data_IF_798175709304
#
_entry.id   IF_798175709304
#
_cell.length_a   1.000
_cell.length_b   1.000
_cell.length_c   1.000
_cell.angle_alpha   90.00
_cell.angle_beta   90.00
_cell.angle_gamma   90.00
#
_symmetry.space_group_name_H-M   'P 1'
#
loop_
_entity.id
_entity.type
_entity.pdbx_description
1 polymer ?
#
# COMPACT_ATOMS: atom_id res chain seq x y z
N UNK A 1 -4.96 -25.40 -6.21
CA UNK A 1 -5.55 -23.95 -5.82
C UNK A 1 -5.15 -23.14 -6.84
N UNK A 2 -6.41 -22.74 -7.69
CA UNK A 2 -6.64 -22.01 -9.08
C UNK A 2 -6.64 -20.70 -8.75
N UNK A 3 -5.58 -19.78 -8.73
CA UNK A 3 -5.32 -18.25 -8.21
C UNK A 3 -6.26 -17.68 -9.17
N UNK A 4 -6.00 -18.21 -10.45
CA UNK A 4 -6.57 -17.54 -11.84
C UNK A 4 -6.71 -18.38 -12.53
N UNK A 5 -8.26 -17.71 -12.71
CA UNK A 5 -8.82 -18.81 -14.23
C UNK A 5 -7.75 -17.77 -14.87
N UNK A 6 -7.42 -19.07 -16.24
CA UNK A 6 -7.13 -18.63 -17.05
C UNK A 6 -7.66 -17.89 -18.30
N UNK A 7 -7.88 -16.83 -17.92
CA UNK A 7 -8.68 -15.39 -19.27
C UNK A 7 -7.62 -14.98 -20.04
N UNK A 8 -7.65 -15.25 -21.10
CA UNK A 8 -7.23 -14.48 -22.43
C UNK A 8 -8.12 -13.18 -22.51
N UNK A 9 -7.30 -11.94 -21.53
CA UNK A 9 -8.11 -10.78 -21.18
C UNK A 9 -8.55 -10.45 -22.58
N UNK A 10 -8.13 -10.50 -23.59
CA UNK A 10 -8.44 -10.34 -25.02
C UNK A 10 -9.71 -10.55 -25.34
N UNK A 11 -9.87 -12.07 -25.06
CA UNK A 11 -10.76 -12.83 -25.39
C UNK A 11 -12.25 -12.39 -24.91
N UNK A 12 -11.70 -12.24 -23.45
CA UNK A 12 -13.03 -11.55 -22.90
C UNK A 12 -13.26 -10.02 -22.57
N UNK A 13 -14.46 -9.53 -23.23
CA UNK A 13 -14.64 -7.83 -23.82
C UNK A 13 -15.10 -7.23 -22.27
N UNK A 14 -15.92 -7.57 -21.66
CA UNK A 14 -15.43 -6.82 -20.31
C UNK A 14 -14.14 -5.91 -19.27
N UNK A 15 -13.38 -7.55 -19.20
CA UNK A 15 -12.09 -7.43 -18.45
C UNK A 15 -11.05 -6.61 -19.84
N UNK A 16 -11.27 -6.90 -20.87
CA UNK A 16 -10.36 -5.76 -21.82
C UNK A 16 -10.57 -4.38 -21.29
N UNK A 17 -12.28 -4.14 -21.41
CA UNK A 17 -12.09 -3.05 -21.38
C UNK A 17 -11.60 -2.43 -20.32
N UNK A 18 -12.01 -3.09 -18.62
CA UNK A 18 -11.52 -2.83 -17.95
C UNK A 18 -9.77 -2.86 -17.58
N UNK A 19 -9.41 -3.80 -18.07
CA UNK A 19 -7.88 -3.29 -18.25
C UNK A 19 -7.17 -2.28 -19.22
N UNK A 20 -8.20 -2.04 -19.92
CA UNK A 20 -7.77 -0.78 -21.31
C UNK A 20 -7.63 0.71 -20.20
N UNK A 21 -8.92 0.47 -19.53
CA UNK A 21 -9.04 1.70 -18.65
C UNK A 21 -8.23 2.30 -17.43
N UNK A 22 -7.71 0.90 -17.01
CA UNK A 22 -6.85 0.89 -16.22
C UNK A 22 -5.53 1.57 -16.74
N UNK A 23 -5.10 0.81 -17.76
CA UNK A 23 -3.45 1.53 -18.32
C UNK A 23 -3.80 2.72 -18.65
N UNK A 24 -4.72 3.35 -19.35
CA UNK A 24 -5.06 4.60 -19.28
C UNK A 24 -4.59 5.72 -18.11
N UNK A 25 -5.87 5.25 -17.53
CA UNK A 25 -5.91 5.89 -15.62
C UNK A 25 -4.24 5.78 -15.21
N UNK A 26 -3.66 4.47 -15.49
CA UNK A 26 -2.47 4.31 -14.82
C UNK A 26 -1.26 5.23 -15.31
N UNK A 27 -1.54 5.71 -16.66
CA UNK A 27 -0.61 6.32 -17.40
C UNK A 27 -0.90 7.71 -17.02
N UNK A 28 -1.76 8.48 -16.58
CA UNK A 28 -2.19 9.44 -16.09
C UNK A 28 -1.09 9.45 -14.96
N UNK A 29 -1.71 8.69 -14.32
CA UNK A 29 -0.93 8.51 -12.35
C UNK A 29 0.29 8.78 -12.40
N UNK A 30 0.64 7.69 -13.64
CA UNK A 30 2.52 7.68 -13.57
C UNK A 30 3.23 9.04 -14.07
N UNK A 31 1.94 9.91 -15.01
CA UNK A 31 3.22 10.86 -15.24
C UNK A 31 2.26 12.50 -13.92
N UNK A 32 1.62 11.80 -13.64
CA UNK A 32 1.41 13.19 -12.76
C UNK A 32 2.38 12.42 -11.27
N UNK A 33 2.64 11.46 -10.71
CA UNK A 33 3.60 11.06 -9.85
C UNK A 33 4.70 11.54 -9.44
N UNK A 34 5.57 12.05 -10.97
CA UNK A 34 6.89 12.88 -11.20
C UNK A 34 6.21 14.17 -10.80
N UNK A 35 5.55 15.09 -11.10
CA UNK A 35 5.01 15.79 -10.50
C UNK A 35 4.51 16.62 -8.69
N UNK A 36 4.19 15.75 -8.69
CA UNK A 36 3.66 15.62 -7.08
C UNK A 36 5.21 14.80 -6.28
N UNK A 37 5.20 14.27 -6.94
CA UNK A 37 6.99 13.61 -6.17
C UNK A 37 7.65 15.33 -6.26
N UNK A 38 8.05 15.79 -7.25
CA UNK A 38 9.05 16.82 -7.60
C UNK A 38 8.35 18.05 -6.68
N UNK A 39 6.77 18.53 -6.84
CA UNK A 39 6.52 19.75 -6.19
C UNK A 39 6.63 19.60 -4.23
N UNK A 40 6.75 18.14 -4.11
CA UNK A 40 6.60 17.54 -2.83
C UNK A 40 7.97 17.67 -2.17
N UNK A 41 8.89 17.17 -2.69
CA UNK A 41 9.91 16.94 -2.31
C UNK A 41 11.33 17.26 -3.34
N UNK A 42 10.79 17.76 -4.45
CA UNK A 42 11.99 18.11 -5.15
C UNK A 42 13.17 17.06 -5.95
N UNK A 43 13.65 16.93 -7.33
CA UNK A 43 14.69 16.67 -7.69
C UNK A 43 15.91 16.37 -7.06
N UNK A 44 15.99 17.54 -6.21
CA UNK A 44 17.71 18.23 -5.86
C UNK A 44 17.90 17.78 -4.69
N UNK A 45 18.99 17.27 -4.47
CA UNK A 45 19.56 17.22 -2.45
C UNK A 45 19.17 18.43 -1.95
N UNK A 46 19.12 19.43 -2.20
CA UNK A 46 18.82 20.96 -1.35
C UNK A 46 17.69 21.29 -1.20
N UNK A 47 16.89 21.19 -2.38
CA UNK A 47 15.05 20.98 -2.29
C UNK A 47 14.58 20.07 -1.10
N UNK A 48 15.09 18.48 -1.00
CA UNK A 48 14.66 17.70 -0.75
C UNK A 48 15.46 17.70 0.94
N UNK A 49 16.52 18.21 1.24
CA UNK A 49 17.03 18.72 2.25
C UNK A 49 15.92 19.73 3.47
N UNK A 50 15.19 20.39 2.86
CA UNK A 50 15.13 21.79 2.88
C UNK A 50 13.51 20.93 3.46
N UNK A 51 12.72 19.85 2.81
CA UNK A 51 11.92 19.15 3.07
C UNK A 51 11.93 18.31 4.54
N UNK A 52 12.95 17.78 4.86
CA UNK A 52 13.20 17.34 6.05
C UNK A 52 13.92 17.94 7.17
N UNK A 53 14.44 19.09 6.71
CA UNK A 53 15.54 20.20 7.88
C UNK A 53 14.69 20.90 7.96
N UNK A 54 14.26 22.02 7.43
CA UNK A 54 13.24 23.10 7.14
C UNK A 54 13.85 23.61 6.68
N UNK A 55 15.11 24.19 7.28
CA UNK A 55 16.35 25.32 6.75
C UNK A 55 17.73 24.48 7.02
N UNK A 56 18.96 24.82 6.29
CA UNK A 56 20.28 24.61 6.57
C UNK A 56 21.01 25.43 7.24
N UNK A 57 20.53 26.60 7.96
CA UNK A 57 21.37 26.80 8.49
C UNK A 57 20.62 26.60 10.34
N UNK A 58 19.28 26.11 10.58
CA UNK A 58 19.17 25.69 11.43
C UNK A 58 17.93 24.84 11.61
N UNK A 59 18.33 23.32 11.23
CA UNK A 59 17.93 22.09 10.59
C UNK A 59 16.95 21.71 11.35
N UNK A 60 15.90 21.96 11.51
CA UNK A 60 14.54 21.48 11.96
C UNK A 60 13.96 20.17 11.95
N UNK A 61 13.93 19.49 12.33
CA UNK A 61 13.14 17.62 11.76
C UNK A 61 11.98 18.34 11.75
N UNK A 62 11.09 17.63 10.17
CA UNK A 62 9.80 17.83 10.06
C UNK A 62 9.08 16.84 11.42
N UNK A 63 8.23 16.97 11.89
CA UNK A 63 7.33 15.88 12.91
C UNK A 63 7.42 14.47 12.20
N UNK A 64 7.92 13.52 13.30
CA UNK A 64 7.81 12.55 13.05
C UNK A 64 6.52 11.64 12.34
N UNK A 65 5.55 11.96 12.88
CA UNK A 65 3.88 11.80 12.15
C UNK A 65 3.93 12.26 10.56
N UNK A 66 4.13 13.16 10.44
CA UNK A 66 3.76 13.85 9.06
C UNK A 66 5.10 12.87 8.33
N UNK A 67 6.30 12.42 8.25
CA UNK A 67 7.04 11.37 7.76
C UNK A 67 6.16 9.67 7.43
N UNK A 68 5.49 9.37 8.54
CA UNK A 68 5.08 8.49 8.99
C UNK A 68 3.43 8.20 7.83
N UNK A 69 2.88 9.68 7.61
CA UNK A 69 1.66 9.51 7.30
C UNK A 69 2.09 9.84 5.59
N UNK A 70 2.85 10.10 5.25
CA UNK A 70 3.87 10.26 3.98
C UNK A 70 4.10 8.95 3.02
N UNK A 71 4.17 8.09 3.91
CA UNK A 71 4.55 6.81 3.61
C UNK A 71 3.44 5.92 3.48
N UNK A 72 2.74 6.14 4.83
CA UNK A 72 1.37 5.17 4.72
C UNK A 72 0.82 5.60 4.13
N UNK A 73 0.34 6.65 3.38
CA UNK A 73 -0.27 6.99 1.93
C UNK A 73 0.22 6.40 0.71
N UNK A 74 1.55 6.66 0.82
CA UNK A 74 2.21 6.11 -0.98
C UNK A 74 2.63 4.71 -0.50
N UNK A 75 2.47 4.13 0.70
CA UNK A 75 3.07 2.99 0.41
C UNK A 75 1.76 2.22 -0.20
N UNK A 76 0.63 2.17 0.51
CA UNK A 76 -0.92 1.88 0.28
C UNK A 76 -1.07 2.23 -1.37
N UNK A 77 -0.86 3.44 -1.59
CA UNK A 77 -1.32 3.27 -3.53
C UNK A 77 -0.14 2.90 -3.62
N UNK A 78 1.00 2.26 -3.88
CA UNK A 78 2.28 2.23 -4.59
C UNK A 78 1.76 0.83 -5.13
N UNK A 79 1.84 -0.05 -3.46
CA UNK A 79 1.67 -1.95 -3.45
C UNK A 79 0.36 -2.17 -4.35
N UNK A 80 -0.88 -1.10 -3.95
CA UNK A 80 -1.72 -1.95 -5.30
C UNK A 80 -2.23 -1.30 -6.67
N UNK A 81 -1.45 -0.35 -6.87
CA UNK A 81 -0.62 0.13 -8.24
C UNK A 81 0.41 -1.07 -9.03
N UNK A 82 1.01 -1.07 -8.01
CA UNK A 82 2.03 -1.95 -8.71
C UNK A 82 1.98 -3.64 -8.87
N UNK A 83 0.87 -4.15 -7.37
CA UNK A 83 0.32 -5.47 -7.66
C UNK A 83 -0.64 -5.75 -8.87
N UNK A 84 -1.46 -5.07 -9.60
CA UNK A 84 -2.60 -4.33 -10.28
C UNK A 84 -1.69 -4.33 -11.66
N UNK A 85 -0.55 -3.11 -12.08
CA UNK A 85 -0.08 -3.77 -13.14
C UNK A 85 0.69 -4.57 -13.60
N UNK A 86 1.52 -5.24 -12.47
CA UNK A 86 2.20 -6.62 -12.47
C UNK A 86 1.64 -7.72 -13.32
N UNK A 87 0.84 -7.62 -12.39
CA UNK A 87 -0.82 -8.95 -12.91
C UNK A 87 -1.11 -8.86 -14.58
N UNK A 88 -1.16 -7.44 -14.81
CA UNK A 88 -1.73 -7.14 -16.19
C UNK A 88 -0.03 -7.53 -17.09
N UNK A 89 1.08 -7.21 -16.56
CA UNK A 89 2.20 -7.37 -17.58
C UNK A 89 2.84 -8.88 -17.53
N UNK A 90 2.80 -9.36 -16.75
CA UNK A 90 2.52 -11.03 -16.23
C UNK A 90 2.20 -11.70 -17.79
N UNK A 91 1.32 -10.91 -18.85
CA UNK A 91 0.89 -11.40 -20.27
C UNK A 91 1.54 -11.11 -21.18
N UNK A 92 2.32 -10.14 -20.58
CA UNK A 92 3.28 -9.63 -21.95
C UNK A 92 4.39 -11.09 -22.57
N UNK A 93 4.16 -11.25 -23.83
CA UNK A 93 5.53 -11.94 -24.35
C UNK A 93 6.97 -11.45 -24.63
N UNK A 94 7.45 -11.64 -23.22
CA UNK A 94 8.73 -11.72 -22.86
C UNK A 94 9.34 -12.56 -22.22
N UNK A 95 10.34 -12.95 -22.17
CA UNK A 95 11.46 -13.73 -21.55
C UNK A 95 11.02 -13.09 -19.82
N UNK A 96 10.97 -14.59 -19.41
CA UNK A 96 10.92 -14.71 -17.90
C UNK A 96 11.57 -13.73 -17.09
N UNK A 97 12.51 -13.66 -17.06
CA UNK A 97 13.75 -13.07 -16.89
C UNK A 97 13.80 -11.47 -16.45
N UNK A 98 13.01 -10.78 -17.96
CA UNK A 98 12.63 -9.83 -17.60
C UNK A 98 11.60 -9.09 -17.33
N UNK A 99 10.64 -10.36 -17.38
CA UNK A 99 9.29 -10.25 -16.00
C UNK A 99 9.93 -9.74 -14.91
N UNK A 100 10.89 -11.03 -14.23
CA UNK A 100 11.23 -10.96 -12.88
C UNK A 100 11.93 -9.58 -12.42
N UNK A 101 12.69 -9.60 -13.27
CA UNK A 101 13.67 -8.09 -13.14
C UNK A 101 12.40 -7.25 -13.17
N UNK A 102 12.02 -6.82 -14.01
CA UNK A 102 11.11 -5.49 -13.76
C UNK A 102 10.05 -5.36 -12.92
N UNK A 103 9.21 -6.59 -12.01
CA UNK A 103 8.71 -6.43 -11.24
C UNK A 103 9.22 -6.43 -9.85
N UNK A 104 10.02 -7.06 -9.80
CA UNK A 104 11.27 -7.46 -8.80
C UNK A 104 11.86 -5.77 -8.34
N UNK A 105 12.82 -5.19 -9.67
CA UNK A 105 13.04 -3.85 -9.54
C UNK A 105 12.24 -2.77 -9.00
N UNK A 106 11.04 -2.90 -9.55
CA UNK A 106 9.67 -1.89 -9.49
C UNK A 106 9.21 -1.93 -7.66
N UNK A 107 8.95 -3.45 -7.21
CA UNK A 107 8.94 -3.38 -6.02
C UNK A 107 9.87 -2.58 -4.97
N UNK A 108 11.06 -3.49 -5.16
CA UNK A 108 12.20 -3.17 -4.14
C UNK A 108 13.02 -1.64 -4.20
N UNK A 109 12.30 -0.94 -5.55
CA UNK A 109 13.05 0.54 -5.39
C UNK A 109 12.09 1.31 -4.86
N UNK A 110 10.57 1.15 -5.22
CA UNK A 110 9.37 1.50 -4.31
C UNK A 110 9.75 1.73 -2.73
N UNK A 111 10.09 0.39 -2.16
CA UNK A 111 10.50 0.05 -0.36
C UNK A 111 11.70 1.14 -0.35
N UNK A 112 12.49 1.30 -1.29
CA UNK A 112 13.68 1.72 -1.08
C UNK A 112 13.66 3.30 -1.37
N UNK A 113 12.31 3.81 -1.93
CA UNK A 113 12.10 5.26 -1.87
C UNK A 113 11.40 5.53 -0.39
N UNK A 114 10.31 4.56 -0.07
CA UNK A 114 9.84 4.89 0.92
C UNK A 114 10.23 4.69 1.87
N UNK A 115 11.39 3.65 2.37
CA UNK A 115 12.15 3.27 3.51
C UNK A 115 13.08 4.14 3.57
N UNK A 116 13.76 4.99 2.57
CA UNK A 116 15.12 6.30 2.35
C UNK A 116 14.40 7.10 3.18
N UNK A 117 13.00 7.45 3.49
CA UNK A 117 12.23 8.67 4.21
C UNK A 117 12.56 8.48 5.59
N UNK A 118 12.61 7.50 6.08
CA UNK A 118 13.17 6.87 7.39
C UNK A 118 14.34 7.16 7.73
N UNK A 119 15.63 6.51 6.61
CA UNK A 119 16.68 6.22 6.67
C UNK A 119 17.60 8.19 6.77
N UNK A 120 16.49 8.73 6.07
CA UNK A 120 17.45 10.64 5.97
C UNK A 120 16.26 11.14 7.46
N UNK A 121 15.67 10.77 8.18
CA UNK A 121 14.88 11.06 9.19
C UNK A 121 15.77 10.68 10.75
N UNK A 122 16.09 9.40 10.55
CA UNK A 122 16.85 8.86 11.88
C UNK A 122 18.37 8.67 11.81
N UNK A 123 18.58 8.73 10.36
CA UNK A 123 20.01 8.38 10.71
C UNK A 123 21.16 9.42 9.91
N UNK A 124 21.06 9.66 8.85
CA UNK A 124 21.91 11.02 7.77
C UNK A 124 21.13 11.48 6.63
N UNK A 125 21.43 12.71 6.56
CA UNK A 125 21.14 13.61 5.27
C UNK A 125 21.55 12.63 3.31
N UNK A 126 22.43 12.13 3.91
CA UNK A 126 23.02 11.41 2.94
C UNK A 126 22.08 10.48 1.93
N UNK A 127 21.12 9.99 3.11
CA UNK A 127 20.32 9.08 2.26
C UNK A 127 19.20 9.58 1.75
N UNK A 128 19.42 11.17 1.19
CA UNK A 128 18.66 12.06 0.43
C UNK A 128 18.96 11.43 -1.32
N UNK A 129 20.14 11.01 -1.55
CA UNK A 129 20.66 10.21 -2.75
C UNK A 129 20.19 9.13 -2.87
N UNK A 130 19.90 8.18 -1.93
CA UNK A 130 19.18 6.91 -1.88
C UNK A 130 17.93 7.26 -2.32
N UNK A 131 17.26 8.04 -1.79
CA UNK A 131 15.29 8.28 -2.26
C UNK A 131 15.38 9.15 -3.34
N UNK A 132 16.38 10.12 -3.75
CA UNK A 132 15.94 10.50 -5.40
C UNK A 132 16.23 9.23 -6.25
N UNK A 133 17.41 8.15 -6.68
CA UNK A 133 17.78 7.24 -7.33
C UNK A 133 16.80 6.00 -7.16
N UNK A 134 16.43 5.62 -5.76
CA UNK A 134 14.98 5.01 -6.04
C UNK A 134 13.56 5.05 -6.77
N UNK A 135 13.77 6.78 -6.36
CA UNK A 135 12.22 6.70 -7.05
C UNK A 135 12.51 6.67 -8.10
N UNK A 136 13.94 7.10 -9.20
CA UNK A 136 14.00 7.50 -10.83
C UNK A 136 13.88 5.82 -11.30
N UNK A 137 15.05 5.10 -11.09
CA UNK A 137 14.49 3.62 -11.04
C UNK A 137 13.09 2.99 -10.83
N UNK A 138 11.70 3.39 -9.27
CA UNK A 138 10.78 2.75 -9.39
C UNK A 138 9.86 2.97 -10.69
N UNK A 139 10.60 4.72 -10.65
CA UNK A 139 9.75 5.27 -12.15
C UNK A 139 9.86 4.78 -13.77
N UNK A 140 11.30 4.71 -13.92
CA UNK A 140 11.21 4.22 -15.11
C UNK A 140 11.12 2.48 -14.99
N UNK A 141 11.58 1.89 -14.09
CA UNK A 141 11.01 0.50 -14.45
C UNK A 141 9.19 0.19 -14.42
N UNK A 142 8.63 0.86 -13.88
CA UNK A 142 7.15 0.73 -13.60
C UNK A 142 6.66 1.58 -15.16
N UNK A 143 7.39 2.52 -15.95
CA UNK A 143 7.24 3.32 -17.05
C UNK A 143 7.24 2.10 -18.16
N UNK A 144 8.61 1.58 -18.18
CA UNK A 144 8.66 0.30 -18.90
C UNK A 144 7.20 -0.91 -18.83
N UNK A 145 6.98 -1.21 -17.35
CA UNK A 145 5.79 -2.26 -17.45
C UNK A 145 4.75 -2.09 -18.23
N UNK A 146 4.83 -0.39 -17.83
CA UNK A 146 3.08 -0.03 -18.32
C UNK A 146 3.06 0.52 -19.63
N UNK A 147 3.91 1.23 -20.05
CA UNK A 147 4.03 1.28 -21.60
C UNK A 147 4.11 -0.18 -22.54
N UNK A 148 4.76 -1.28 -22.04
CA UNK A 148 4.63 -3.03 -22.26
C UNK A 148 3.60 -3.16 -22.39
N UNK A 149 2.88 -2.85 -21.07
CA UNK A 149 1.69 -3.44 -21.19
C UNK A 149 0.39 -2.78 -21.99
N UNK A 150 0.68 -1.11 -22.65
CA UNK A 150 -0.16 -0.50 -22.98
C UNK A 150 0.13 -1.38 -24.30
N UNK A 151 1.38 -1.44 -25.02
CA UNK A 151 1.27 -2.06 -26.55
C UNK A 151 0.55 -3.13 -26.62
N UNK A 152 0.83 -4.40 -25.21
CA UNK A 152 0.27 -5.47 -25.66
C UNK A 152 -1.35 -5.26 -25.82
N UNK A 153 -2.34 -4.49 -24.87
CA UNK A 153 -3.57 -4.29 -25.34
C UNK A 153 -4.06 -3.79 -26.16
N UNK A 154 -3.42 -2.22 -26.33
CA UNK A 154 -3.47 -1.95 -27.63
C UNK A 154 -2.84 -2.32 -29.63
N UNK A 155 -2.23 -3.21 -29.00
CA UNK A 155 -1.76 -3.79 -30.41
C UNK A 155 -2.18 -5.17 -30.87
N UNK A 156 -2.11 -5.76 -31.60
CA UNK A 156 -2.64 -7.25 -32.09
C UNK A 156 -1.37 -8.38 -31.71
N UNK A 157 -0.60 -7.79 -30.74
CA UNK A 157 0.14 -8.87 -30.02
C UNK A 157 -0.54 -9.69 -29.15
N UNK A 158 -0.10 -11.18 -29.63
CA UNK A 158 -0.52 -12.42 -28.85
C UNK A 158 -0.34 -12.03 -27.11
N UNK A 159 -1.29 -12.38 -26.04
CA UNK A 159 -1.32 -12.98 -24.59
C UNK A 159 -0.65 -14.22 -24.54
N UNK A 160 0.31 -14.37 -23.30
CA UNK A 160 0.69 -15.48 -22.87
C UNK A 160 0.06 -15.74 -21.42
N UNK A 161 -0.23 -16.90 -21.02
CA UNK A 161 -0.73 -17.55 -20.09
C UNK A 161 0.72 -17.43 -19.35
N UNK A 162 0.42 -16.45 -17.84
CA UNK A 162 1.54 -16.13 -17.10
C UNK A 162 2.06 -17.88 -16.44
N UNK A 163 3.33 -17.66 -16.33
CA UNK A 163 3.54 -18.92 -15.48
C UNK A 163 3.35 -18.81 -14.32
N UNK A 164 2.96 -19.72 -13.11
CA UNK A 164 2.60 -19.89 -12.11
C UNK A 164 3.29 -19.46 -11.00
N UNK A 165 4.69 -19.85 -11.31
CA UNK A 165 5.56 -19.50 -10.25
C UNK A 165 5.83 -17.74 -9.94
N UNK A 166 5.53 -16.79 -11.59
CA UNK A 166 5.70 -15.64 -11.26
C UNK A 166 4.14 -14.80 -10.80
N UNK A 167 3.01 -15.85 -10.57
CA UNK A 167 1.59 -15.48 -10.21
C UNK A 167 1.74 -15.47 -8.57
N UNK A 168 2.58 -16.66 -7.67
CA UNK A 168 2.88 -17.02 -6.63
C UNK A 168 3.74 -16.00 -6.13
N UNK A 169 4.76 -15.35 -6.98
CA UNK A 169 5.89 -14.09 -6.53
C UNK A 169 4.58 -13.05 -5.72
N UNK A 170 4.22 -12.49 -7.52
CA UNK A 170 3.31 -11.80 -6.59
C UNK A 170 2.42 -11.38 -5.19
N UNK A 171 1.65 -12.49 -5.43
CA UNK A 171 1.00 -12.87 -3.93
C UNK A 171 1.98 -12.92 -2.74
N UNK A 172 3.20 -13.24 -3.37
CA UNK A 172 4.10 -13.16 -2.07
C UNK A 172 4.48 -11.91 -1.16
N UNK A 173 4.93 -11.39 -2.63
CA UNK A 173 5.36 -9.75 -2.44
C UNK A 173 4.14 -9.18 -1.72
N UNK A 174 3.03 -9.05 -2.28
CA UNK A 174 1.51 -8.53 -1.82
C UNK A 174 1.53 -8.50 -0.51
N UNK A 175 1.69 -9.87 -0.17
CA UNK A 175 1.40 -10.31 1.17
C UNK A 175 2.88 -10.22 2.10
N UNK A 176 3.92 -9.97 1.80
CA UNK A 176 4.83 -9.32 2.14
C UNK A 176 4.68 -7.69 2.55
N UNK A 177 4.13 -7.21 1.72
CA UNK A 177 4.00 -5.79 1.81
C UNK A 177 2.73 -5.83 2.94
N UNK A 178 2.01 -6.14 3.11
CA UNK A 178 1.09 -6.20 4.41
C UNK A 178 1.58 -6.31 5.60
N UNK A 179 2.49 -6.92 6.22
CA UNK A 179 3.54 -7.32 7.34
C UNK A 179 4.15 -5.41 7.56
N UNK A 180 4.49 -4.83 6.21
CA UNK A 180 5.30 -3.37 6.51
C UNK A 180 4.19 -3.09 6.66
N UNK A 181 3.06 -3.08 6.29
CA UNK A 181 1.97 -2.01 6.47
C UNK A 181 1.45 -1.90 7.53
N UNK A 182 0.70 -2.66 7.82
CA UNK A 182 0.98 -3.44 9.84
C UNK A 182 1.67 -2.59 10.41
N UNK A 183 3.01 -2.80 10.35
CA UNK A 183 4.25 -1.77 11.06
C UNK A 183 3.83 -0.84 10.92
N UNK A 184 3.85 0.06 10.15
CA UNK A 184 3.79 1.50 9.40
C UNK A 184 2.75 2.30 10.14
N UNK A 185 1.58 0.99 10.38
CA UNK A 185 0.58 1.92 10.71
C UNK A 185 0.15 1.58 12.46
N UNK A 186 1.12 0.85 12.89
CA UNK A 186 1.22 0.67 14.37
C UNK A 186 1.82 2.20 14.71
N UNK A 187 2.95 2.20 14.38
CA UNK A 187 3.77 3.76 14.51
C UNK A 187 3.02 5.17 14.06
N UNK A 188 2.45 5.09 13.52
CA UNK A 188 1.30 6.29 12.55
C UNK A 188 0.33 6.47 13.74
N UNK A 189 -0.24 5.17 14.60
CA UNK A 189 -1.11 5.38 15.47
C UNK A 189 -0.83 5.53 16.56
N UNK A 190 0.38 5.05 17.42
CA UNK A 190 1.08 5.88 18.35
C UNK A 190 1.40 6.92 18.23
N UNK A 191 2.01 7.28 16.98
CA UNK A 191 2.57 8.63 17.55
C UNK A 191 2.12 10.21 17.18
N UNK A 192 0.29 9.76 16.46
CA UNK A 192 -0.79 10.67 16.20
C UNK A 192 -1.63 10.88 16.95
N UNK A 193 -1.87 9.32 17.67
CA UNK A 193 -3.07 9.74 18.20
C UNK A 193 -2.80 8.87 20.19
N UNK A 194 -1.58 9.19 20.02
CA UNK A 194 -1.51 8.11 21.35
C UNK A 194 -1.93 6.08 21.25
N UNK A 195 -1.78 5.40 22.16
CA UNK A 195 -1.15 4.21 22.92
C UNK A 195 -2.59 4.04 23.78
N UNK A 196 -2.81 5.41 24.63
CA UNK A 196 -3.88 5.03 25.66
C UNK A 196 -5.26 5.66 25.02
N UNK A 197 -6.54 4.83 25.19
CA UNK A 197 -8.16 5.39 25.14
C UNK A 197 -7.65 6.94 25.64
N UNK A 198 -7.15 7.64 26.50
CA UNK A 198 -7.51 9.29 26.84
C UNK A 198 -6.62 9.68 26.03
N UNK A 199 -5.05 9.23 25.42
CA UNK A 199 -4.98 10.00 24.20
C UNK A 199 -5.49 9.97 22.91
N UNK A 200 -6.13 9.36 22.88
CA UNK A 200 -7.00 9.08 21.95
C UNK A 200 -8.06 10.05 21.59
N UNK A 201 -8.56 10.05 22.83
CA UNK A 201 -10.19 10.79 23.08
C UNK A 201 -9.81 12.31 23.22
N UNK A 202 -8.26 12.39 24.04
CA UNK A 202 -8.03 14.39 23.78
C UNK A 202 -7.70 14.49 22.39
N UNK A 203 -6.86 13.35 21.29
CA UNK A 203 -6.61 13.90 20.14
C UNK A 203 -8.04 14.40 19.56
N UNK A 204 -9.13 14.04 19.72
CA UNK A 204 -10.43 14.20 19.14
C UNK A 204 -11.32 15.33 19.74
N UNK A 205 -11.17 15.29 21.40
CA UNK A 205 -11.85 16.03 21.91
C UNK A 205 -10.83 17.52 22.37
N UNK A 206 -10.00 17.63 21.92
CA UNK A 206 -9.17 18.50 22.25
C UNK A 206 -8.46 18.31 23.94
N UNK A 207 -7.63 19.04 24.23
CA UNK A 207 -7.37 19.37 25.50
C UNK A 207 -6.89 21.02 25.55
N UNK A 208 -7.36 21.49 26.43
CA UNK A 208 -7.61 22.87 26.84
C UNK A 208 -6.30 23.36 27.49
N UNK A 209 -5.69 22.35 28.30
CA UNK A 209 -4.48 22.84 29.17
C UNK A 209 -3.07 22.36 28.00
N UNK A 210 -3.40 21.74 26.95
CA UNK A 210 -2.67 21.52 26.00
C UNK A 210 -2.61 22.16 24.23
N UNK A 211 -3.27 23.47 24.92
CA UNK A 211 -3.42 24.42 23.75
C UNK A 211 -4.36 23.33 22.50
N UNK A 212 -5.01 22.09 22.64
CA UNK A 212 -5.12 21.27 21.31
C UNK A 212 -6.38 21.42 21.46
N UNK A 213 -6.50 21.72 20.22
CA UNK A 213 -8.48 22.27 19.67
C UNK A 213 -8.84 20.94 19.10
N UNK A 214 -10.19 21.05 19.61
CA UNK A 214 -10.95 19.54 18.70
C UNK A 214 -11.38 19.20 17.52
N UNK A 215 -11.14 18.01 17.19
CA UNK A 215 -11.28 18.21 15.77
C UNK A 215 -13.00 18.41 15.20
N UNK A 216 -12.64 19.13 14.08
CA UNK A 216 -14.07 19.54 13.53
C UNK A 216 -14.69 18.23 12.75
N UNK A 217 -15.56 18.34 12.08
CA UNK A 217 -16.57 17.28 11.35
C UNK A 217 -15.94 17.47 10.23
N UNK A 218 -15.87 18.56 9.63
CA UNK A 218 -15.10 18.82 8.30
C UNK A 218 -13.73 18.18 8.34
N UNK A 219 -12.92 18.22 8.92
CA UNK A 219 -11.54 17.44 9.18
C UNK A 219 -11.20 16.15 8.92
N UNK A 220 -12.66 16.13 10.29
CA UNK A 220 -12.93 14.10 10.43
C UNK A 220 -13.40 13.63 9.12
N UNK A 221 -14.31 14.49 8.08
CA UNK A 221 -14.74 13.59 6.83
C UNK A 221 -13.34 13.19 5.93
N UNK A 222 -12.88 14.42 5.68
CA UNK A 222 -12.05 14.57 4.76
C UNK A 222 -10.63 13.53 4.71
N UNK A 223 -10.68 12.89 6.17
CA UNK A 223 -10.06 11.77 6.88
C UNK A 223 -10.59 10.36 6.13
N UNK A 224 -11.66 10.48 7.08
CA UNK A 224 -12.30 9.26 6.65
C UNK A 224 -13.02 8.70 5.67
N UNK A 225 -13.23 9.68 4.66
CA UNK A 225 -13.95 8.91 3.00
C UNK A 225 -12.97 8.91 2.61
N UNK A 226 -11.68 9.02 2.35
CA UNK A 226 -10.69 8.53 1.26
C UNK A 226 -10.18 7.41 2.10
N UNK A 227 -10.13 7.64 3.35
CA UNK A 227 -9.41 5.69 4.31
C UNK A 227 -10.12 5.16 3.74
N UNK A 228 -11.99 5.21 3.72
CA UNK A 228 -12.99 3.95 3.35
C UNK A 228 -12.82 3.42 2.30
N UNK A 229 -12.55 4.32 1.86
CA UNK A 229 -12.61 3.86 -0.13
C UNK A 229 -11.39 2.98 0.39
N UNK A 230 -9.90 3.53 0.24
CA UNK A 230 -8.80 3.37 0.37
C UNK A 230 -8.48 1.57 1.22
N UNK A 231 -9.35 1.44 2.02
CA UNK A 231 -9.16 0.07 3.07
C UNK A 231 -9.98 -1.05 2.49
N UNK A 232 -11.16 -0.37 1.60
CA UNK A 232 -12.22 -1.75 0.95
C UNK A 232 -11.64 -2.21 -0.20
N UNK A 233 -10.67 -1.10 -0.77
CA UNK A 233 -9.96 -2.07 -1.74
C UNK A 233 -8.43 -3.01 -1.66
N UNK A 234 -7.75 -2.60 -0.37
CA UNK A 234 -6.95 -3.27 0.12
C UNK A 234 -7.32 -4.39 0.84
N UNK A 235 -8.09 -4.67 1.56
CA UNK A 235 -8.84 -5.43 2.42
C UNK A 235 -9.73 -6.31 0.97
N UNK A 236 -10.14 -5.87 0.22
CA UNK A 236 -10.18 -7.21 -0.92
C UNK A 236 -9.60 -7.55 -1.59
N UNK A 237 -8.65 -6.90 -1.78
CA UNK A 237 -6.82 -7.86 -2.61
C UNK A 237 -6.97 -8.93 -1.50
N UNK A 238 -6.51 -8.57 -0.39
CA UNK A 238 -5.75 -9.38 0.73
C UNK A 238 -6.93 -10.58 1.05
N UNK A 239 -8.50 -10.10 1.38
CA UNK A 239 -9.78 -11.23 1.48
C UNK A 239 -9.89 -11.84 0.16
N UNK A 240 -9.69 -11.28 -0.80
CA UNK A 240 -9.41 -12.00 -2.38
C UNK A 240 -8.17 -13.18 -2.39
N UNK A 241 -7.39 -12.77 -1.79
CA UNK A 241 -6.03 -14.13 -2.27
C UNK A 241 -6.60 -15.14 -0.98
N UNK A 242 -6.96 -15.01 0.20
CA UNK A 242 -7.30 -15.36 1.08
C UNK A 242 -8.31 -16.42 0.57
N UNK A 243 -9.41 -16.29 -0.04
CA UNK A 243 -10.22 -17.16 -0.32
C UNK A 243 -9.56 -18.29 -1.40
N UNK A 244 -8.49 -18.19 -1.84
CA UNK A 244 -7.66 -19.12 -2.38
C UNK A 244 -7.01 -20.18 -1.58
N UNK A 245 -7.65 -20.18 -0.21
CA UNK A 245 -6.52 -21.05 0.67
C UNK A 245 -6.94 -21.95 1.32
N UNK A 246 -6.97 -22.65 2.23
CA UNK A 246 -7.39 -23.79 2.49
C UNK A 246 -8.21 -23.24 4.39
N UNK A 247 -8.18 -21.75 4.21
CA UNK A 247 -8.51 -21.29 5.42
C UNK A 247 -9.72 -21.95 6.07
N UNK A 248 -10.20 -22.21 6.75
CA UNK A 248 -11.36 -22.46 7.67
C UNK A 248 -12.29 -21.44 7.68
N UNK A 249 -13.63 -21.91 7.86
CA UNK A 249 -14.98 -19.76 8.00
C UNK A 249 -13.92 -18.58 7.39
N UNK A 250 -13.39 -18.97 6.19
CA UNK A 250 -13.54 -17.43 5.56
C UNK A 250 -14.22 -15.97 5.30
N UNK A 251 -15.56 -16.21 5.37
CA UNK A 251 -16.73 -15.71 5.64
C UNK A 251 -16.47 -14.81 6.95
N UNK A 252 -16.18 -15.66 8.16
CA UNK A 252 -16.32 -14.53 9.68
C UNK A 252 -14.96 -14.57 9.44
N UNK A 253 -13.75 -14.35 8.61
CA UNK A 253 -12.60 -13.80 8.96
C UNK A 253 -12.40 -12.75 8.30
N UNK A 254 -13.12 -12.69 7.01
CA UNK A 254 -14.05 -11.43 6.04
C UNK A 254 -14.20 -10.75 6.54
N UNK A 255 -15.41 -10.54 7.57
CA UNK A 255 -16.90 -9.95 8.32
C UNK A 255 -16.02 -9.61 9.36
N UNK A 256 -14.65 -9.76 10.46
CA UNK A 256 -13.93 -9.77 11.68
C UNK A 256 -12.94 -8.62 10.85
N UNK A 257 -12.14 -8.58 10.03
CA UNK A 257 -12.03 -8.17 8.99
C UNK A 257 -12.38 -6.25 8.89
N UNK A 258 -13.55 -6.67 7.89
CA UNK A 258 -14.19 -5.33 7.30
C UNK A 258 -15.12 -4.87 8.14
N UNK A 259 -15.30 -5.56 9.28
CA UNK A 259 -16.28 -4.73 10.53
C UNK A 259 -15.28 -4.08 11.11
N UNK A 260 -13.95 -4.52 11.60
CA UNK A 260 -12.83 -3.78 12.57
C UNK A 260 -12.36 -2.78 11.49
N UNK A 261 -12.26 -2.80 10.20
CA UNK A 261 -11.66 -1.92 9.97
C UNK A 261 -13.39 -0.64 9.99
N UNK A 262 -14.21 -0.94 9.28
CA UNK A 262 -15.78 -0.02 9.37
C UNK A 262 -15.46 0.61 11.41
N UNK A 263 -15.66 -0.17 11.96
CA UNK A 263 -15.33 0.41 13.53
C UNK A 263 -14.60 0.99 13.66
N UNK A 264 -13.13 0.98 13.34
CA UNK A 264 -12.04 1.50 13.46
C UNK A 264 -11.80 3.20 12.84
N UNK A 265 -13.04 3.80 11.84
CA UNK A 265 -12.61 4.54 10.53
C UNK A 265 -14.05 5.50 11.67
N UNK A 266 -14.82 4.91 11.47
CA UNK A 266 -16.16 5.30 12.39
C UNK A 266 -16.31 5.99 13.87
N UNK A 267 -14.77 5.06 14.78
CA UNK A 267 -14.88 5.35 15.91
C UNK A 267 -14.40 6.79 16.17
N UNK A 268 -13.84 7.59 15.57
CA UNK A 268 -13.83 9.11 15.32
C UNK A 268 -14.21 9.31 15.43
N UNK A 269 -15.49 9.41 14.91
CA UNK A 269 -16.85 10.59 14.54
C UNK A 269 -17.33 10.19 15.72
N UNK A 270 -17.51 9.12 16.22
CA UNK A 270 -18.51 8.86 17.64
C UNK A 270 -17.27 9.02 18.49
N UNK A 271 -16.08 9.00 19.11
CA UNK A 271 -15.47 10.32 20.20
C UNK A 271 -15.79 11.38 20.21
N UNK A 272 -15.79 11.90 18.51
CA UNK A 272 -16.15 13.30 18.51
C UNK A 272 -17.40 13.75 18.95
N UNK A 273 -18.63 13.08 18.75
CA UNK A 273 -19.92 13.50 18.73
C UNK A 273 -21.03 12.81 19.66
N UNK A 274 -20.06 11.58 20.47
CA UNK A 274 -21.75 10.81 21.02
C UNK A 274 -20.82 10.73 22.66
N UNK A 275 -19.21 10.01 22.51
CA UNK A 275 -18.84 9.86 23.92
C UNK A 275 -17.14 9.36 23.68
N UNK A 276 -16.87 9.90 25.03
CA UNK A 276 -15.44 9.53 24.94
C UNK A 276 -15.14 8.10 25.04
N UNK A 277 -15.68 6.85 25.39
CA UNK A 277 -15.92 6.12 25.71
C UNK A 277 -15.77 5.24 24.36
N UNK A 278 -16.44 5.56 23.33
CA UNK A 278 -15.98 5.25 22.04
C UNK A 278 -13.87 5.05 21.53
N UNK A 279 -13.36 5.52 22.65
CA UNK A 279 -11.93 5.65 22.54
C UNK A 279 -11.51 3.91 22.70
N UNK A 280 -11.69 3.48 23.58
CA UNK A 280 -11.82 1.74 23.67
C UNK A 280 -12.02 0.37 22.14
N UNK A 281 -13.29 1.97 21.57
CA UNK A 281 -13.96 0.91 20.49
C UNK A 281 -12.47 1.20 19.46
N UNK A 282 -11.97 2.50 19.42
CA UNK A 282 -11.07 2.75 18.38
C UNK A 282 -9.30 2.11 18.55
N UNK A 283 -9.32 1.69 19.96
CA UNK A 283 -8.16 1.44 20.01
C UNK A 283 -8.73 -0.31 19.50
N UNK A 284 -9.72 -1.15 20.21
CA UNK A 284 -9.85 -2.73 19.96
C UNK A 284 -9.93 -2.68 18.74
N UNK A 285 -10.82 -1.82 17.45
CA UNK A 285 -11.05 -2.06 16.18
C UNK A 285 -9.88 -2.36 15.42
N UNK A 286 -8.86 -1.17 15.60
CA UNK A 286 -7.36 -1.07 15.47
C UNK A 286 -6.89 -2.34 15.42
N UNK A 287 -6.66 -2.66 16.89
CA UNK A 287 -5.83 -3.83 17.22
C UNK A 287 -6.46 -5.37 16.13
N UNK A 288 -8.01 -5.80 16.48
CA UNK A 288 -8.65 -6.42 15.33
C UNK A 288 -7.90 -6.47 14.28
N UNK A 289 -8.16 -5.16 13.52
CA UNK A 289 -8.22 -5.61 12.25
C UNK A 289 -6.73 -5.34 11.51
N UNK A 290 -5.59 -4.78 12.49
CA UNK A 290 -4.47 -5.46 12.74
C UNK A 290 -4.08 -6.91 12.44
N UNK A 291 -4.35 -7.57 13.24
CA UNK A 291 -4.51 -8.82 13.61
C UNK A 291 -4.76 -9.28 12.42
N UNK A 292 -5.90 -9.02 12.26
CA UNK A 292 -6.39 -10.03 11.04
C UNK A 292 -6.06 -9.87 9.93
N UNK A 293 -5.46 -8.87 9.39
CA UNK A 293 -4.53 -8.38 8.19
C UNK A 293 -3.47 -9.10 8.40
N UNK A 294 -2.49 -9.59 9.33
CA UNK A 294 -1.21 -10.22 9.69
C UNK A 294 -1.46 -12.09 9.41
N UNK A 295 -2.97 -12.17 10.37
CA UNK A 295 -3.26 -13.48 9.86
C UNK A 295 -3.85 -13.61 8.42
N UNK A 296 -4.38 -12.96 7.95
CA UNK A 296 -4.96 -13.14 6.67
C UNK A 296 -3.84 -14.09 5.44
N UNK A 297 -2.87 -12.76 5.85
CA UNK A 297 -1.59 -12.51 5.27
C UNK A 297 -0.61 -13.68 5.61
N UNK A 298 -0.21 -14.19 6.55
CA UNK A 298 0.04 -15.83 6.95
C UNK A 298 -0.54 -16.25 6.27
N UNK A 299 -1.80 -16.69 6.21
CA UNK A 299 -2.59 -17.67 5.89
C UNK A 299 -1.94 -18.05 4.07
N UNK A 300 -2.01 -16.85 3.37
CA UNK A 300 -1.38 -16.84 1.94
C UNK A 300 -0.20 -17.20 1.75
N UNK A 301 0.53 -16.86 2.77
CA UNK A 301 2.11 -17.24 2.58
C UNK A 301 2.26 -18.50 2.68
N UNK A 302 1.61 -19.29 3.94
CA UNK A 302 2.03 -20.53 4.10
C UNK A 302 1.75 -21.51 2.99
N UNK A 303 0.15 -20.59 2.79
CA UNK A 303 -0.50 -21.96 1.31
C UNK A 303 0.55 -21.56 0.04
N UNK A 304 1.56 -20.73 -0.06
CA UNK A 304 2.15 -20.43 -1.22
C UNK A 304 3.43 -21.17 -1.18
N UNK A 305 3.92 -21.82 0.19
CA UNK A 305 5.04 -21.73 0.41
C UNK A 305 4.66 -23.68 0.50
N UNK A 306 4.10 -24.00 0.84
CA UNK A 306 3.41 -25.26 0.89
C UNK A 306 2.71 -26.01 -0.44
N UNK A 307 2.72 -24.85 -1.37
CA UNK A 307 2.75 -25.62 -2.88
C UNK A 307 4.00 -26.01 -3.41
N UNK A 308 4.57 -24.23 -3.09
CA UNK A 308 5.51 -24.54 -3.97
C UNK A 308 6.65 -25.77 -3.85
N UNK A 309 6.68 -25.98 -2.48
CA UNK A 309 7.59 -27.28 -1.73
C UNK A 309 6.81 -29.01 -2.12
N UNK A 310 5.80 -28.78 -2.76
CA UNK A 310 4.82 -30.15 -3.72
C UNK A 310 5.32 -29.90 -4.78
N UNK A 311 5.56 -29.17 -5.79
CA UNK A 311 5.97 -28.70 -7.15
C UNK A 311 7.26 -29.21 -6.82
N UNK A 312 8.19 -28.89 -5.88
CA UNK A 312 9.58 -29.20 -6.09
C UNK A 312 9.94 -30.93 -5.23
N UNK A 313 9.21 -31.40 -4.69
CA UNK A 313 9.23 -33.06 -4.38
C UNK A 313 8.75 -33.93 -5.92
N UNK A 314 8.23 -32.96 -6.60
CA UNK A 314 7.37 -33.81 -7.81
C UNK A 314 8.46 -34.27 -9.01
N UNK A 315 9.49 -33.36 -9.00
CA UNK A 315 10.36 -33.18 -10.23
C UNK A 315 11.74 -34.13 -9.14
#
# INVERSE_FOLDING_TARGET
>A
MRFFISSNIKNNPPLYVMVVLFLISALVYWVISWFVYNAKYGLSYERMFTYFFTDPLYPERIPLSQVLEDVHINFFLVTIFLIVLASIFVHKCVREVVKYTLILLSFVSALLDLGSSFLVYFLSPAFIYLKIVSFIVFQTSTGIMLLLSIKLYLTREKEEPPERAVLYTLVFIFSGTVFLFVLINFFLFATKLGITPQQIAEYYLGNPTRFIRPKTLEGLLDVVTPHMVAMVVYLFALIHFSFFTNLKRKVLWSCICVGSAVADNLSGLMIRFLSEHFAYLKVASFLVLQASMVYLSLVVVVSIVKHRAKAIVLL
#
